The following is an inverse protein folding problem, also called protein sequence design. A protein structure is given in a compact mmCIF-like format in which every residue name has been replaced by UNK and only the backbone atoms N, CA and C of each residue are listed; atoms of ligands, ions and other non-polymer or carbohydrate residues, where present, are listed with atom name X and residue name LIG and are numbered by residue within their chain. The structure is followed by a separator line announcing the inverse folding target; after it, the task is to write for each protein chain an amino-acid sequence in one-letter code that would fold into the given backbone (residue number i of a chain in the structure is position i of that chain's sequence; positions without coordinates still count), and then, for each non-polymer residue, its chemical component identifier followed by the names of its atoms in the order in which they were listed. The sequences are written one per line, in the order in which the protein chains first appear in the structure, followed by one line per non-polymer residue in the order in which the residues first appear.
data_IF_525216742987
#
_entry.id   IF_525216742987
#
_cell.length_a   1.000
_cell.length_b   1.000
_cell.length_c   1.000
_cell.angle_alpha   90.00
_cell.angle_beta   90.00
_cell.angle_gamma   90.00
#
_symmetry.space_group_name_H-M   'P 1'
#
loop_
_entity.id
_entity.type
_entity.pdbx_description
1 polymer ?
#
# COMPACT_ATOMS: atom_id res chain seq x y z
N UNK A 1 17.06 -13.50 1.61
CA UNK A 1 15.82 -11.99 2.15
C UNK A 1 16.69 -11.58 2.53
N UNK A 2 16.45 -9.93 3.13
CA UNK A 2 16.93 -8.91 3.34
C UNK A 2 16.74 -9.29 4.90
N UNK A 3 18.20 -9.12 5.66
CA UNK A 3 18.40 -9.58 6.79
C UNK A 3 17.80 -8.71 7.99
N UNK A 4 16.62 -7.56 7.74
CA UNK A 4 16.39 -6.95 8.30
C UNK A 4 14.96 -5.96 7.60
N UNK A 5 13.94 -5.44 8.06
CA UNK A 5 12.77 -4.67 7.54
C UNK A 5 12.89 -3.23 7.41
N UNK A 6 12.21 -2.68 6.65
CA UNK A 6 12.41 -1.33 7.10
C UNK A 6 11.31 -1.00 7.07
N UNK A 7 10.99 0.20 7.93
CA UNK A 7 9.67 0.94 8.33
C UNK A 7 10.19 2.25 8.69
N UNK A 8 9.17 3.18 7.82
CA UNK A 8 9.38 4.69 8.54
C UNK A 8 8.31 4.97 9.27
N UNK A 9 8.25 5.50 10.98
CA UNK A 9 7.38 5.78 11.69
C UNK A 9 7.12 7.36 12.06
N UNK A 10 5.76 8.07 12.08
CA UNK A 10 5.61 9.01 12.60
C UNK A 10 4.72 9.17 14.30
N UNK A 11 5.27 8.10 15.16
CA UNK A 11 5.04 7.86 16.53
C UNK A 11 5.52 8.51 17.00
N UNK A 12 5.16 9.24 18.25
CA UNK A 12 6.23 10.07 19.27
C UNK A 12 6.92 9.10 20.06
N UNK A 13 8.20 9.39 20.55
CA UNK A 13 9.00 9.03 20.98
C UNK A 13 8.52 9.34 22.74
N UNK A 14 8.14 8.34 23.88
CA UNK A 14 8.27 9.19 25.42
C UNK A 14 8.42 7.82 25.92
N UNK A 15 9.55 7.86 27.29
CA UNK A 15 10.71 7.43 27.88
C UNK A 15 11.06 5.24 26.99
N UNK A 16 11.68 6.38 25.98
CA UNK A 16 12.01 5.43 25.21
C UNK A 16 11.41 3.95 24.15
N UNK A 17 10.30 4.80 24.44
CA UNK A 17 8.65 3.48 23.69
C UNK A 17 7.85 3.87 22.60
N UNK A 18 7.46 3.57 21.96
CA UNK A 18 6.81 4.64 20.49
C UNK A 18 5.44 4.41 21.28
N UNK A 19 4.82 5.89 21.18
CA UNK A 19 3.70 6.00 21.18
C UNK A 19 2.58 6.06 20.46
N UNK A 20 1.40 5.70 20.53
CA UNK A 20 0.07 6.31 19.69
C UNK A 20 -0.12 7.61 19.59
N UNK A 21 0.43 8.54 19.67
CA UNK A 21 0.50 9.96 19.32
C UNK A 21 1.68 10.51 17.88
N UNK A 22 1.14 11.45 17.19
CA UNK A 22 2.02 11.73 16.38
C UNK A 22 2.79 12.94 17.14
N UNK A 23 4.66 12.34 16.28
CA UNK A 23 5.32 13.06 16.73
C UNK A 23 6.55 12.65 15.16
N UNK A 24 7.93 13.42 15.01
CA UNK A 24 8.71 13.59 14.21
C UNK A 24 8.79 11.98 13.65
N UNK A 25 8.86 11.92 12.35
CA UNK A 25 9.24 11.08 11.94
C UNK A 25 10.65 10.31 11.26
N UNK A 26 10.83 8.85 12.06
CA UNK A 26 11.74 8.24 12.36
C UNK A 26 12.03 6.55 11.08
N UNK A 27 13.54 6.59 10.86
CA UNK A 27 13.52 6.00 9.75
C UNK A 27 14.30 4.28 10.40
N UNK A 28 13.38 3.22 10.47
CA UNK A 28 14.09 2.15 11.55
C UNK A 28 14.38 1.08 10.42
N UNK A 29 15.68 0.37 10.84
CA UNK A 29 16.06 -1.15 10.55
C UNK A 29 15.79 -1.82 11.45
N UNK A 30 14.54 -2.56 11.36
CA UNK A 30 14.50 -3.71 12.43
C UNK A 30 14.66 -5.17 11.71
N UNK A 31 15.85 -5.39 12.95
CA UNK A 31 16.22 -6.92 12.83
C UNK A 31 15.25 -7.71 12.33
N UNK A 32 15.36 -9.14 11.76
CA UNK A 32 14.48 -9.77 11.06
C UNK A 32 13.72 -10.30 12.10
N UNK A 33 14.61 -10.99 13.19
CA UNK A 33 13.91 -12.03 14.33
C UNK A 33 13.55 -10.78 15.49
N UNK A 34 13.75 -9.58 14.94
CA UNK A 34 13.05 -8.47 16.58
C UNK A 34 11.29 -9.01 16.01
N UNK A 35 10.67 -8.68 17.11
CA UNK A 35 8.86 -8.83 16.99
C UNK A 35 8.45 -7.57 16.76
N UNK A 36 9.10 -6.36 17.71
CA UNK A 36 8.73 -5.42 17.67
C UNK A 36 9.82 -4.56 17.44
N UNK A 37 9.45 -3.14 16.41
CA UNK A 37 10.13 -1.92 16.19
C UNK A 37 10.45 -1.41 17.68
N UNK A 38 11.95 -0.80 17.98
CA UNK A 38 11.75 0.17 18.68
C UNK A 38 12.38 1.50 18.49
N UNK A 39 12.68 2.26 19.62
CA UNK A 39 13.30 3.66 18.93
C UNK A 39 14.85 3.14 19.17
N UNK A 40 15.30 2.35 19.14
CA UNK A 40 16.51 2.16 19.47
C UNK A 40 16.85 1.12 17.99
N UNK A 41 15.95 0.55 17.08
CA UNK A 41 16.50 0.40 15.98
C UNK A 41 16.56 1.44 14.60
N UNK A 42 16.52 2.47 15.56
CA UNK A 42 16.55 3.84 14.51
C UNK A 42 17.92 3.96 13.45
N UNK A 43 17.68 4.34 12.39
CA UNK A 43 19.04 4.44 11.69
C UNK A 43 19.87 5.80 11.98
N UNK A 44 20.60 5.60 12.61
CA UNK A 44 21.13 7.24 13.10
C UNK A 44 20.87 8.53 12.82
N UNK A 45 22.09 9.66 13.81
CA UNK A 45 21.69 11.16 13.90
C UNK A 45 21.59 11.65 12.49
N UNK A 46 22.17 12.70 12.56
CA UNK A 46 22.45 13.76 11.59
C UNK A 46 22.70 13.20 10.12
N UNK A 47 21.73 12.16 9.35
CA UNK A 47 21.96 11.97 8.25
C UNK A 47 21.09 10.47 8.06
N UNK A 48 20.34 9.78 9.31
CA UNK A 48 19.99 8.65 9.48
C UNK A 48 19.35 8.32 8.01
N UNK A 49 18.31 9.37 7.44
CA UNK A 49 17.35 9.18 6.06
C UNK A 49 18.10 8.71 4.91
N UNK A 50 19.41 9.62 4.85
CA UNK A 50 20.33 9.33 3.53
C UNK A 50 21.06 7.93 3.46
N UNK A 51 21.10 7.00 4.50
CA UNK A 51 21.43 5.84 4.97
C UNK A 51 20.72 4.33 4.52
N UNK A 52 19.21 5.07 5.32
CA UNK A 52 18.12 4.12 5.14
C UNK A 52 17.57 4.10 3.66
N UNK A 53 18.03 5.52 2.96
CA UNK A 53 16.87 5.32 1.69
C UNK A 53 18.04 4.80 0.40
N UNK A 54 19.55 5.12 0.56
CA UNK A 54 20.34 4.38 -0.10
C UNK A 54 20.26 2.83 0.36
N UNK A 55 20.54 1.94 1.55
CA UNK A 55 19.62 0.63 1.88
C UNK A 55 19.24 0.20 1.00
N UNK A 56 17.44 0.99 1.23
CA UNK A 56 16.03 -0.27 0.36
C UNK A 56 16.47 0.25 -0.98
N UNK A 57 17.00 1.43 -1.64
CA UNK A 57 16.82 1.37 -3.24
C UNK A 57 18.11 0.83 -3.57
N UNK A 58 19.50 -0.03 -2.87
CA UNK A 58 20.34 -0.88 -3.19
C UNK A 58 19.93 -2.25 -3.25
N UNK A 59 18.66 -2.41 -1.98
CA UNK A 59 18.05 -4.02 -2.35
C UNK A 59 16.62 -3.89 -3.02
N UNK A 60 16.47 -3.00 -3.78
CA UNK A 60 15.62 -2.82 -4.56
C UNK A 60 16.04 -3.02 -6.70
N UNK A 61 16.94 -1.81 -6.23
CA UNK A 61 17.78 -2.23 -7.42
C UNK A 61 18.76 -3.34 -7.66
N UNK A 62 19.10 -4.10 -6.76
CA UNK A 62 19.91 -5.64 -6.68
C UNK A 62 19.35 -6.18 -7.34
N UNK A 63 17.88 -6.28 -7.26
CA UNK A 63 16.55 -7.68 -7.40
C UNK A 63 15.94 -7.37 -8.46
N UNK A 64 16.09 -6.60 -9.72
CA UNK A 64 15.37 -6.13 -10.63
C UNK A 64 13.83 -7.31 -10.87
N UNK A 65 12.55 -6.71 -11.58
CA UNK A 65 11.62 -7.48 -11.43
C UNK A 65 11.27 -7.74 -13.32
N UNK A 66 11.96 -9.43 -13.46
CA UNK A 66 12.31 -9.02 -15.12
C UNK A 66 10.38 -9.75 -15.40
N UNK A 67 9.76 -8.99 -14.57
CA UNK A 67 8.39 -9.09 -15.00
C UNK A 67 7.83 -7.41 -15.27
N UNK A 68 8.44 -6.76 -14.54
CA UNK A 68 8.06 -5.24 -14.55
C UNK A 68 8.10 -4.82 -15.65
N UNK A 69 7.60 -3.23 -16.34
CA UNK A 69 7.87 -2.23 -17.57
C UNK A 69 9.27 -1.86 -17.48
N UNK A 70 9.44 -1.54 -16.31
CA UNK A 70 11.08 -0.82 -16.23
C UNK A 70 11.70 -1.55 -15.74
N UNK A 71 13.16 -2.04 -15.89
CA UNK A 71 14.68 -1.95 -15.47
C UNK A 71 15.08 -1.83 -13.86
N UNK A 72 14.35 -0.74 -13.31
CA UNK A 72 14.05 -0.12 -12.17
C UNK A 72 14.09 -1.36 -11.08
N UNK A 73 14.30 -1.02 -9.75
CA UNK A 73 13.95 -1.63 -8.43
C UNK A 73 12.62 -1.17 -7.92
N UNK A 74 11.69 -1.90 -7.38
CA UNK A 74 10.43 -1.57 -7.32
C UNK A 74 10.30 -1.55 -5.52
N UNK A 75 9.79 -0.55 -5.44
CA UNK A 75 9.69 -0.76 -3.39
C UNK A 75 8.20 -0.05 -2.86
N UNK A 76 7.48 -0.83 -2.54
CA UNK A 76 5.64 -1.13 -2.06
C UNK A 76 5.48 -0.72 -0.44
N UNK A 77 5.26 0.90 -0.45
CA UNK A 77 5.02 0.85 1.08
C UNK A 77 3.95 0.73 1.17
N UNK A 78 4.00 -0.07 2.27
CA UNK A 78 2.36 -0.19 2.92
C UNK A 78 1.76 0.72 3.92
N UNK A 79 1.15 0.68 4.00
CA UNK A 79 0.32 1.96 4.99
C UNK A 79 -0.95 1.01 5.38
N UNK A 80 -0.33 1.42 6.81
CA UNK A 80 -1.99 -0.02 7.54
C UNK A 80 -3.41 1.02 7.99
N UNK A 81 -3.72 -0.33 8.59
CA UNK A 81 -5.18 0.73 9.01
C UNK A 81 -5.03 1.07 10.21
N UNK A 82 -6.32 1.67 10.76
CA UNK A 82 -6.61 1.85 12.07
C UNK A 82 -6.18 0.44 13.08
N UNK A 83 -5.94 0.87 14.47
CA UNK A 83 -6.26 -0.34 15.53
C UNK A 83 -4.93 -1.31 15.30
N UNK A 84 -3.85 -0.72 14.67
CA UNK A 84 -3.32 -1.87 14.52
C UNK A 84 -1.90 -1.68 15.67
N UNK A 85 -1.38 -2.20 16.35
CA UNK A 85 0.17 -2.08 17.31
C UNK A 85 1.48 -2.43 16.21
N UNK A 86 2.50 -2.33 16.87
CA UNK A 86 3.61 -2.39 16.14
C UNK A 86 4.04 -4.12 15.64
N UNK A 87 3.86 -5.23 16.56
CA UNK A 87 4.36 -6.27 16.34
C UNK A 87 3.31 -7.03 14.74
N UNK A 88 1.97 -6.36 14.96
CA UNK A 88 0.84 -6.83 14.24
C UNK A 88 1.50 -6.05 12.11
N UNK A 89 1.97 -4.45 12.61
CA UNK A 89 2.59 -4.06 11.68
C UNK A 89 3.52 -5.05 10.68
N UNK A 90 4.44 -5.48 11.48
CA UNK A 90 5.27 -6.38 11.60
C UNK A 90 5.55 -7.44 10.45
N UNK A 91 3.97 -8.11 11.68
CA UNK A 91 3.40 -9.32 10.92
C UNK A 91 3.17 -9.32 9.33
N UNK A 92 2.49 -8.23 8.93
CA UNK A 92 1.42 -7.81 8.18
C UNK A 92 2.59 -7.68 7.10
N UNK A 93 3.22 -7.10 6.95
CA UNK A 93 4.78 -6.39 6.58
C UNK A 93 5.13 -7.57 5.78
N UNK A 94 5.72 -8.27 6.81
CA UNK A 94 6.69 -9.41 6.34
C UNK A 94 6.11 -10.41 5.56
N UNK A 95 4.46 -11.11 6.38
CA UNK A 95 3.61 -11.67 5.39
C UNK A 95 3.19 -11.52 3.49
N UNK A 96 2.88 -9.83 4.16
CA UNK A 96 2.98 -9.53 2.37
C UNK A 96 4.12 -9.51 1.63
N UNK A 97 5.53 -9.40 2.10
CA UNK A 97 6.57 -9.24 1.38
C UNK A 97 6.99 -11.13 1.03
N UNK A 98 6.34 -12.38 1.88
CA UNK A 98 6.59 -13.08 1.57
C UNK A 98 5.46 -14.09 0.91
N UNK A 99 4.24 -13.50 0.57
CA UNK A 99 3.38 -13.63 -0.26
C UNK A 99 3.62 -12.90 -1.85
N UNK A 100 4.07 -11.91 -1.81
CA UNK A 100 4.50 -11.09 -3.11
C UNK A 100 5.83 -12.05 -4.02
N UNK A 101 6.63 -12.11 -2.76
CA UNK A 101 7.97 -12.79 -3.34
C UNK A 101 7.54 -14.31 -3.86
N UNK A 102 6.75 -14.86 -3.09
CA UNK A 102 6.49 -16.50 -3.65
C UNK A 102 5.57 -16.66 -5.12
N UNK A 103 4.79 -15.30 -5.24
CA UNK A 103 4.53 -15.05 -6.59
C UNK A 103 5.09 -14.45 -7.51
N UNK A 104 6.52 -14.37 -7.17
CA UNK A 104 7.21 -14.13 -8.03
C UNK A 104 7.77 -12.24 -8.30
N UNK A 105 7.19 -11.57 -7.71
CA UNK A 105 7.18 -9.95 -7.50
C UNK A 105 8.67 -9.93 -6.63
N UNK A 106 9.45 -8.78 -7.23
CA UNK A 106 10.90 -8.79 -6.65
C UNK A 106 11.81 -7.68 -5.62
N UNK A 107 10.44 -6.56 -5.67
CA UNK A 107 10.65 -5.77 -5.25
C UNK A 107 10.32 -5.74 -3.54
N UNK A 108 10.53 -4.57 -3.01
CA UNK A 108 11.23 -4.27 -0.94
C UNK A 108 10.05 -3.99 -1.02
N UNK A 109 9.11 -4.39 -0.05
CA UNK A 109 8.38 -3.72 1.21
C UNK A 109 8.46 -3.25 2.41
N UNK A 110 7.96 -1.93 2.49
CA UNK A 110 8.87 -1.11 3.86
C UNK A 110 6.96 -0.82 4.26
N UNK A 111 7.03 -0.50 5.53
CA UNK A 111 5.58 -0.08 6.04
C UNK A 111 5.75 1.63 6.40
N UNK A 112 4.92 2.65 6.15
CA UNK A 112 4.36 3.45 6.78
C UNK A 112 3.92 3.32 8.45
N UNK A 113 4.52 3.88 9.48
CA UNK A 113 3.79 3.66 10.57
C UNK A 113 3.10 4.81 11.08
N UNK A 114 1.40 5.26 11.17
CA UNK A 114 1.23 6.74 11.24
C UNK A 114 0.59 5.91 12.84
N UNK A 115 0.96 7.01 13.74
CA UNK A 115 0.14 6.89 14.93
C UNK A 115 -1.36 6.81 15.21
N UNK A 116 -1.64 5.43 15.07
CA UNK A 116 -2.99 4.44 15.33
C UNK A 116 -2.87 3.93 16.28
N UNK A 117 -3.92 3.77 17.28
CA UNK A 117 -3.93 4.07 18.67
C UNK A 117 -5.32 2.01 18.62
N UNK A 118 -4.72 1.63 19.84
CA UNK A 118 -5.53 0.03 19.80
C UNK A 118 -6.74 0.45 20.71
N UNK A 119 -7.38 1.60 20.71
CA UNK A 119 -8.24 1.85 21.12
C UNK A 119 -9.87 2.90 20.37
N UNK A 120 -10.68 1.44 20.72
CA UNK A 120 -11.40 1.77 19.26
C UNK A 120 -12.40 2.57 19.89
N UNK A 121 -12.44 3.09 20.95
CA UNK A 121 -13.35 4.65 20.90
C UNK A 121 -12.79 5.91 20.41
N UNK A 122 -11.51 5.86 19.84
CA UNK A 122 -11.03 7.02 19.48
C UNK A 122 -10.45 7.51 18.08
N UNK A 123 -11.95 6.66 16.66
CA UNK A 123 -11.59 6.53 15.68
C UNK A 123 -11.72 8.11 14.97
N UNK A 124 -12.45 8.87 15.60
CA UNK A 124 -12.27 10.63 15.31
C UNK A 124 -10.72 11.21 15.36
N UNK A 125 -10.02 10.88 16.81
CA UNK A 125 -8.65 11.33 16.99
C UNK A 125 -7.56 11.13 16.21
N UNK A 126 -7.80 9.65 15.88
CA UNK A 126 -6.72 8.83 15.11
C UNK A 126 -6.85 9.49 13.59
N UNK A 127 -7.92 10.06 13.43
CA UNK A 127 -8.11 10.04 11.33
C UNK A 127 -7.20 11.58 11.61
N UNK A 128 -7.70 12.58 13.12
CA UNK A 128 -7.05 13.60 13.16
C UNK A 128 -5.06 13.36 12.57
N UNK A 129 -4.85 12.80 13.65
CA UNK A 129 -3.21 12.06 13.75
C UNK A 129 -3.41 11.92 12.51
N UNK A 130 -3.86 11.03 11.86
CA UNK A 130 -3.78 10.64 10.50
C UNK A 130 -3.46 11.52 9.70
N UNK A 131 -4.58 12.81 9.53
CA UNK A 131 -4.15 13.82 8.78
C UNK A 131 -3.06 14.66 9.43
N UNK A 132 -2.76 14.86 9.84
CA UNK A 132 -1.49 15.66 10.86
C UNK A 132 -0.17 15.10 10.12
N UNK A 133 -0.11 13.94 10.53
CA UNK A 133 1.54 13.11 9.96
C UNK A 133 1.41 12.70 8.38
N UNK A 134 0.23 13.02 7.61
CA UNK A 134 -0.21 12.03 6.19
C UNK A 134 0.82 12.86 5.53
N UNK A 135 0.75 14.19 5.57
CA UNK A 135 2.23 14.67 4.05
C UNK A 135 3.27 13.90 4.23
N UNK A 136 3.92 13.76 5.71
CA UNK A 136 4.87 12.43 6.31
C UNK A 136 5.02 11.60 4.82
N UNK A 137 3.97 11.20 4.67
CA UNK A 137 4.15 9.96 3.79
C UNK A 137 4.61 10.74 2.26
N UNK A 138 4.26 11.60 1.65
CA UNK A 138 5.02 12.41 0.54
C UNK A 138 6.26 12.84 0.85
N UNK A 139 6.13 13.35 1.60
CA UNK A 139 7.48 14.61 2.55
C UNK A 139 8.83 13.23 2.64
N UNK A 140 8.70 12.75 3.40
CA UNK A 140 9.79 11.55 3.73
C UNK A 140 9.36 9.97 3.77
N UNK A 141 8.35 9.79 3.02
CA UNK A 141 8.72 8.67 2.07
C UNK A 141 8.82 8.26 0.92
N UNK A 142 7.77 8.88 -0.03
CA UNK A 142 7.57 8.72 -1.43
C UNK A 142 8.73 9.79 -1.85
N UNK A 143 8.77 11.51 -1.80
CA UNK A 143 9.96 11.75 -2.31
C UNK A 143 11.40 11.01 -2.07
N UNK A 144 11.59 10.96 -1.35
CA UNK A 144 13.37 10.29 -0.47
C UNK A 144 13.62 8.97 -1.50
N UNK A 145 12.41 8.06 -1.67
CA UNK A 145 13.04 6.90 -2.32
C UNK A 145 12.70 7.38 -3.50
N UNK A 146 12.21 8.59 -4.56
CA UNK A 146 11.77 8.35 -5.73
C UNK A 146 13.20 9.33 -5.88
N UNK A 147 13.83 10.42 -4.73
CA UNK A 147 14.98 11.11 -5.55
C UNK A 147 16.44 10.39 -5.84
N UNK A 148 16.71 9.47 -6.31
CA UNK A 148 17.60 8.52 -6.76
C UNK A 148 17.78 8.56 -8.66
N UNK A 149 17.14 9.70 -9.29
CA UNK A 149 17.10 9.71 -10.57
C UNK A 149 19.11 10.58 -10.78
N UNK A 150 19.66 11.17 -10.25
CA UNK A 150 20.65 11.81 -10.23
C UNK A 150 21.75 10.92 -10.41
N UNK A 151 21.86 9.34 -10.15
CA UNK A 151 22.91 8.46 -10.16
C UNK A 151 22.90 7.26 -11.06
N UNK A 152 21.23 7.49 -11.86
CA UNK A 152 20.63 5.99 -12.78
C UNK A 152 19.80 5.14 -12.26
N UNK A 153 19.86 5.53 -10.62
CA UNK A 153 18.80 4.64 -10.11
C UNK A 153 17.73 4.61 -10.05
N UNK A 154 16.93 4.65 -11.13
CA UNK A 154 15.53 4.17 -11.30
C UNK A 154 15.15 3.42 -10.21
N UNK A 155 14.35 3.85 -9.01
CA UNK A 155 13.15 2.64 -8.17
C UNK A 155 11.99 3.24 -8.49
N UNK A 156 11.18 2.21 -8.80
CA UNK A 156 9.34 2.44 -8.87
C UNK A 156 9.14 2.50 -7.34
N UNK A 157 7.91 3.53 -6.89
CA UNK A 157 7.60 3.23 -5.29
C UNK A 157 5.97 3.31 -6.09
N UNK A 158 5.66 2.48 -4.83
CA UNK A 158 4.25 1.86 -4.89
C UNK A 158 3.86 2.35 -3.73
N UNK A 159 2.17 2.09 -3.50
CA UNK A 159 1.43 2.31 -2.21
C UNK A 159 0.41 1.07 -2.04
N UNK A 160 0.48 0.33 -0.79
CA UNK A 160 -0.65 -0.36 -0.28
C UNK A 160 -1.41 0.34 0.60
N UNK A 161 -2.43 0.25 0.55
CA UNK A 161 -3.44 1.57 1.82
C UNK A 161 -4.49 0.09 1.89
N UNK A 162 -4.04 -0.30 3.10
CA UNK A 162 -5.12 -1.12 4.08
C UNK A 162 -6.47 -0.49 4.84
N UNK A 163 -7.60 -0.39 5.07
CA UNK A 163 -8.41 -0.01 5.86
C UNK A 163 -8.61 1.70 5.76
N UNK A 164 -7.77 2.60 6.62
CA UNK A 164 -7.80 3.75 7.00
C UNK A 164 -6.85 4.32 6.32
N UNK A 165 -5.63 2.99 6.23
CA UNK A 165 -4.50 3.65 5.35
C UNK A 165 -4.93 4.30 4.11
N UNK A 166 -6.11 3.79 3.23
CA UNK A 166 -6.58 4.60 2.24
C UNK A 166 -6.60 6.14 2.47
N UNK A 167 -7.42 6.23 3.21
CA UNK A 167 -7.50 7.59 3.91
C UNK A 167 -6.25 8.50 4.11
N UNK A 168 -5.42 8.22 4.29
CA UNK A 168 -4.07 8.38 5.01
C UNK A 168 -3.60 8.72 3.42
N UNK A 169 -3.55 8.15 2.22
CA UNK A 169 -3.04 7.99 1.02
C UNK A 169 -3.86 8.99 0.46
N UNK A 170 -4.78 9.59 0.38
CA UNK A 170 -5.50 10.43 -0.21
C UNK A 170 -5.51 11.53 0.79
N UNK A 171 -5.40 11.78 1.89
CA UNK A 171 -4.71 12.99 2.14
C UNK A 171 -3.85 13.46 1.91
N UNK A 172 -2.69 12.67 1.99
CA UNK A 172 -1.24 13.02 1.75
C UNK A 172 -0.87 13.65 0.52
N UNK A 173 -1.80 13.15 -0.54
CA UNK A 173 -1.83 13.74 -2.13
C UNK A 173 -2.42 14.89 -1.96
N UNK A 174 -3.38 15.11 -1.16
CA UNK A 174 -4.49 16.27 -1.23
C UNK A 174 -3.54 17.73 -0.33
N UNK A 175 -2.83 17.06 0.66
CA UNK A 175 -2.00 18.00 1.01
C UNK A 175 -0.43 18.83 0.02
N UNK A 176 0.10 17.77 -0.41
CA UNK A 176 0.56 17.57 -1.20
C UNK A 176 0.79 18.47 -2.48
N UNK A 177 -0.76 18.21 -2.79
CA UNK A 177 -1.10 19.77 -3.51
C UNK A 177 -1.12 21.11 -3.13
N UNK A 178 -1.50 21.26 -1.99
CA UNK A 178 -1.18 22.47 -1.74
C UNK A 178 0.31 23.44 -1.17
N UNK A 179 0.80 22.20 -1.00
CA UNK A 179 2.26 22.66 -0.40
C UNK A 179 3.09 23.44 -2.18
N UNK A 180 3.72 24.13 -2.09
CA UNK A 180 4.01 24.93 -3.15
C UNK A 180 5.23 24.36 -4.11
N UNK A 181 6.19 23.60 -3.01
CA UNK A 181 7.24 22.61 -3.51
C UNK A 181 6.90 21.49 -4.13
N UNK A 182 5.89 20.45 -3.45
CA UNK A 182 5.58 19.36 -3.72
C UNK A 182 4.77 19.98 -4.78
N UNK A 183 3.81 20.63 -5.50
CA UNK A 183 3.05 21.34 -6.16
C UNK A 183 4.24 20.98 -7.44
N UNK A 184 4.87 21.99 -7.53
CA UNK A 184 5.66 22.37 -8.87
C UNK A 184 7.05 21.42 -8.87
N UNK A 185 7.09 20.14 -8.38
CA UNK A 185 7.78 18.50 -8.63
C UNK A 185 7.39 17.61 -9.19
N UNK A 186 8.04 17.38 -9.92
CA UNK A 186 7.72 16.03 -10.87
C UNK A 186 7.87 14.53 -10.38
N UNK A 187 7.55 14.72 -8.73
CA UNK A 187 7.05 13.40 -8.53
C UNK A 187 6.35 12.21 -9.15
N UNK A 188 6.36 11.16 -8.59
CA UNK A 188 5.03 10.76 -9.34
C UNK A 188 4.84 9.07 -9.34
N UNK A 189 4.00 7.82 -8.74
CA UNK A 189 4.19 6.99 -7.95
C UNK A 189 3.47 6.17 -9.29
N UNK A 190 3.91 4.82 -9.26
CA UNK A 190 3.66 3.64 -10.29
C UNK A 190 1.99 3.22 -9.36
N UNK A 191 1.98 2.27 -8.91
CA UNK A 191 0.78 1.87 -8.21
C UNK A 191 0.16 1.96 -6.95
N UNK A 192 -0.76 2.50 -6.37
CA UNK A 192 -1.90 2.50 -5.79
C UNK A 192 -2.93 1.14 -5.75
N UNK A 193 -2.79 0.67 -4.58
CA UNK A 193 -3.64 -0.21 -4.71
C UNK A 193 -4.14 -0.23 -2.89
N UNK A 194 -5.75 -0.47 -2.90
CA UNK A 194 -6.56 -0.51 -1.41
C UNK A 194 -6.46 -1.68 -1.04
N UNK A 195 -6.85 -2.49 0.01
CA UNK A 195 -7.24 -3.52 0.89
C UNK A 195 -8.25 -3.10 1.63
N UNK A 196 -9.52 -3.47 1.47
CA UNK A 196 -10.31 -2.81 2.45
C UNK A 196 -10.75 -1.44 2.95
N UNK A 197 -10.15 -0.74 1.73
CA UNK A 197 -10.63 0.87 1.93
C UNK A 197 -11.62 1.89 3.16
N UNK A 198 -11.32 1.98 3.72
CA UNK A 198 -11.89 3.19 4.48
C UNK A 198 -12.10 4.45 4.17
N UNK A 199 -12.86 4.20 2.79
CA UNK A 199 -13.34 6.09 2.25
C UNK A 199 -14.21 5.47 1.71
N UNK A 200 -14.73 6.68 1.31
CA UNK A 200 -16.03 6.98 0.47
C UNK A 200 -15.63 6.74 -1.21
N UNK A 201 -16.53 5.82 -1.67
CA UNK A 201 -16.56 5.52 -3.10
C UNK A 201 -16.26 6.89 -3.49
N UNK A 202 -17.20 7.46 -3.42
CA UNK A 202 -17.63 8.77 -4.22
C UNK A 202 -16.53 9.56 -4.11
N UNK A 203 -15.51 9.42 -3.13
CA UNK A 203 -13.84 10.38 -3.11
C UNK A 203 -13.64 9.98 -4.60
N UNK A 204 -13.19 8.57 -5.22
CA UNK A 204 -13.10 8.35 -7.05
C UNK A 204 -13.60 8.69 -7.86
N UNK A 205 -14.96 9.45 -7.62
CA UNK A 205 -15.76 9.57 -8.93
C UNK A 205 -14.38 10.68 -9.60
N UNK A 206 -15.08 10.76 -10.97
CA UNK A 206 -14.71 11.94 -11.57
C UNK A 206 -14.54 13.46 -10.95
N UNK A 207 -15.91 13.35 -10.45
CA UNK A 207 -16.67 14.45 -9.61
C UNK A 207 -16.49 15.00 -8.58
N UNK A 208 -15.13 14.32 -7.75
CA UNK A 208 -14.96 14.62 -6.65
C UNK A 208 -13.14 15.14 -6.38
N UNK A 209 -13.38 16.20 -6.22
CA UNK A 209 -11.96 17.06 -5.93
C UNK A 209 -10.76 16.51 -4.68
N UNK A 210 -10.83 15.63 -3.87
CA UNK A 210 -10.26 14.88 -2.63
C UNK A 210 -9.40 14.15 -3.35
N UNK A 211 -9.55 13.31 -4.45
CA UNK A 211 -8.63 12.31 -4.87
C UNK A 211 -8.32 12.82 -6.13
N UNK A 212 -8.53 14.01 -6.67
CA UNK A 212 -7.74 14.20 -7.77
C UNK A 212 -6.37 14.61 -7.95
N UNK A 213 -5.43 15.28 -6.67
CA UNK A 213 -3.99 15.16 -6.64
C UNK A 213 -3.39 13.77 -6.58
N UNK A 214 -3.78 12.83 -6.25
CA UNK A 214 -3.92 11.34 -6.74
C UNK A 214 -3.93 11.15 -7.96
N UNK A 215 -4.56 11.47 -8.68
CA UNK A 215 -4.65 10.74 -9.71
C UNK A 215 -3.85 11.61 -10.72
N UNK A 216 -3.67 13.03 -10.48
CA UNK A 216 -2.03 13.74 -11.11
C UNK A 216 -1.02 12.96 -10.95
N UNK A 217 -0.87 12.17 -9.77
CA UNK A 217 0.38 11.60 -9.26
C UNK A 217 0.69 10.63 -9.86
N UNK A 218 0.00 9.17 -9.94
CA UNK A 218 -0.23 7.94 -10.00
C UNK A 218 -0.14 7.74 -11.52
N UNK A 219 0.07 6.30 -12.41
CA UNK A 219 -0.34 5.47 -13.06
C UNK A 219 -1.78 4.35 -13.04
N UNK A 220 -1.70 4.05 -12.16
CA UNK A 220 -2.94 3.86 -11.76
C UNK A 220 -3.76 3.34 -10.42
N UNK A 221 -5.05 3.26 -10.15
CA UNK A 221 -5.42 3.07 -8.89
C UNK A 221 -6.15 1.17 -8.66
N UNK A 222 -6.11 0.36 -8.24
CA UNK A 222 -6.33 -0.65 -8.27
C UNK A 222 -7.50 -1.09 -6.90
N UNK A 223 -8.98 -1.17 -6.39
CA UNK A 223 -9.45 -1.46 -5.76
C UNK A 223 -10.02 -2.82 -5.37
N UNK A 224 -9.33 -3.53 -4.78
CA UNK A 224 -9.81 -5.08 -3.95
C UNK A 224 -10.99 -4.93 -2.98
N UNK A 225 -11.97 -4.90 -3.45
CA UNK A 225 -13.56 -5.35 -2.81
C UNK A 225 -14.23 -6.04 -2.65
N UNK A 226 -14.64 -6.44 -1.33
CA UNK A 226 -14.92 -7.77 -0.63
C UNK A 226 -16.20 -7.17 -0.07
N UNK A 227 -17.24 -7.62 -0.87
CA UNK A 227 -19.09 -7.50 -0.40
C UNK A 227 -19.13 -8.00 1.19
N UNK A 228 -18.41 -8.94 1.33
CA UNK A 228 -18.38 -9.52 3.00
C UNK A 228 -17.54 -9.09 3.99
N UNK A 229 -16.92 -7.90 3.66
CA UNK A 229 -16.55 -6.74 5.22
C UNK A 229 -17.56 -6.10 5.95
N UNK A 230 -17.68 -6.93 7.02
CA UNK A 230 -18.32 -6.23 7.84
C UNK A 230 -17.90 -5.52 8.62
N UNK A 231 -16.94 -5.18 8.82
CA UNK A 231 -15.88 -4.00 9.70
C UNK A 231 -16.65 -2.46 9.00
N UNK A 232 -16.56 -2.43 7.84
CA UNK A 232 -16.93 -1.54 6.67
C UNK A 232 -18.46 -1.18 6.54
N UNK A 233 -19.29 -2.05 6.69
CA UNK A 233 -20.51 -1.95 7.16
C UNK A 233 -21.10 -1.39 8.40
N UNK A 234 -20.41 -1.57 9.30
CA UNK A 234 -20.26 -1.22 10.74
C UNK A 234 -19.61 0.53 10.38
N UNK A 235 -18.81 0.70 9.77
CA UNK A 235 -18.45 2.15 9.30
C UNK A 235 -19.38 2.87 8.86
N UNK A 236 -19.88 2.70 7.84
CA UNK A 236 -21.33 3.07 7.12
C UNK A 236 -22.48 3.11 7.85
N UNK A 237 -22.81 2.35 9.10
CA UNK A 237 -24.18 2.61 10.25
C UNK A 237 -23.81 3.69 10.92
N UNK A 238 -22.52 3.90 11.83
CA UNK A 238 -22.00 4.87 12.30
C UNK A 238 -21.76 6.12 12.07
N UNK A 239 -22.14 6.40 10.73
CA UNK A 239 -22.02 7.67 10.32
C UNK A 239 -23.04 7.69 8.79
N UNK A 240 -24.66 8.11 9.52
CA UNK A 240 -25.83 8.85 9.22
C UNK A 240 -25.37 9.06 7.52
N UNK A 241 -25.51 8.79 6.50
CA UNK A 241 -26.13 9.22 5.29
C UNK A 241 -24.95 9.67 4.54
N UNK A 242 -23.37 8.92 5.10
CA UNK A 242 -22.48 9.31 4.12
C UNK A 242 -22.50 7.71 2.81
N UNK A 243 -21.18 7.95 1.68
CA UNK A 243 -21.77 7.13 1.00
C UNK A 243 -20.93 6.08 1.13
N UNK A 244 -21.14 4.82 0.35
CA UNK A 244 -20.52 3.22 1.10
C UNK A 244 -19.29 3.57 0.67
N UNK A 245 -18.17 2.58 1.90
CA UNK A 245 -17.18 2.40 1.66
C UNK A 245 -16.59 1.80 0.52
N UNK A 246 -15.85 1.83 0.10
CA UNK A 246 -14.98 1.41 -1.01
C UNK A 246 -14.29 -0.05 -1.46
N UNK A 247 -13.95 -0.34 0.16
CA UNK A 247 -13.57 -1.73 0.59
C UNK A 247 -14.35 -2.45 0.15
N UNK A 248 -15.81 -1.73 0.62
CA UNK A 248 -16.82 -3.18 0.73
C UNK A 248 -17.99 -3.04 -1.03
N UNK A 249 -18.37 -1.72 -1.39
CA UNK A 249 -18.96 -2.12 -2.63
C UNK A 249 -18.30 -1.52 -3.85
N UNK A 250 -16.88 -1.40 -4.00
CA UNK A 250 -16.48 -0.84 -4.81
C UNK A 250 -16.06 0.17 -5.03
N UNK A 251 -15.80 0.81 -6.51
CA UNK A 251 -15.86 1.99 -7.24
C UNK A 251 -17.18 2.27 -7.58
N UNK A 252 -17.70 3.91 -7.77
CA UNK A 252 -18.37 4.19 -8.06
C UNK A 252 -18.87 3.92 -10.25
N UNK A 253 -19.43 4.30 -10.43
CA UNK A 253 -20.18 4.18 -12.02
C UNK A 253 -19.08 5.06 -12.69
N UNK A 254 -19.19 6.03 -12.18
CA UNK A 254 -17.98 7.30 -12.83
C UNK A 254 -17.08 7.33 -11.85
N UNK A 255 -16.25 6.27 -11.84
CA UNK A 255 -15.08 6.45 -11.24
C UNK A 255 -13.71 6.80 -12.44
N UNK A 256 -12.80 7.37 -11.28
CA UNK A 256 -11.85 7.75 -12.55
C UNK A 256 -11.11 7.28 -13.68
N UNK A 257 -10.58 7.45 -14.15
CA UNK A 257 -9.93 6.44 -15.62
C UNK A 257 -8.87 5.38 -15.19
N UNK A 258 -8.45 6.10 -13.97
CA UNK A 258 -6.53 5.38 -13.71
C UNK A 258 -7.39 4.49 -12.97
N UNK A 259 -8.42 4.18 -12.40
CA UNK A 259 -8.77 3.31 -11.23
C UNK A 259 -9.52 2.27 -11.93
N UNK A 260 -9.40 1.09 -11.20
CA UNK A 260 -9.91 -0.14 -11.53
C UNK A 260 -10.43 -0.92 -10.15
N UNK A 261 -11.47 -1.58 -10.66
CA UNK A 261 -12.12 -2.27 -8.94
C UNK A 261 -12.17 -4.29 -9.42
N UNK A 262 -10.90 -4.72 -8.54
CA UNK A 262 -11.25 -6.32 -8.63
C UNK A 262 -12.28 -6.51 -7.16
N UNK A 263 -13.29 -7.07 -7.70
CA UNK A 263 -14.40 -7.86 -6.97
C UNK A 263 -14.30 -9.43 -6.49
N UNK A 264 -13.58 -9.19 -5.13
CA UNK A 264 -13.07 -10.52 -4.57
C UNK A 264 -13.93 -11.21 -3.46
N UNK A 265 -15.68 -11.37 -3.80
CA UNK A 265 -16.47 -11.98 -3.05
C UNK A 265 -16.75 -12.94 -3.54
N UNK A 266 -16.45 -13.66 -4.72
CA UNK A 266 -16.51 -14.95 -5.02
C UNK A 266 -15.36 -16.08 -4.34
N UNK A 267 -14.19 -15.40 -4.40
CA UNK A 267 -12.72 -15.40 -4.08
C UNK A 267 -12.79 -16.14 -2.94
N UNK A 268 -13.62 -14.81 -2.13
CA UNK A 268 -13.48 -14.90 -0.32
C UNK A 268 -14.61 -15.99 0.04
N UNK A 269 -15.32 -15.97 -0.31
CA UNK A 269 -16.47 -17.15 0.00
C UNK A 269 -15.61 -18.58 -0.40
N UNK A 270 -14.76 -19.03 -0.91
CA UNK A 270 -13.85 -19.64 -0.97
C UNK A 270 -12.89 -20.40 0.53
N UNK A 271 -12.66 -19.19 1.02
CA UNK A 271 -11.73 -19.14 1.95
C UNK A 271 -12.20 -19.75 3.87
N UNK A 272 -11.86 -20.58 3.93
CA UNK A 272 -11.57 -20.79 5.75
C UNK A 272 -10.72 -20.00 6.25
N UNK A 273 -11.58 -19.08 7.51
CA UNK A 273 -10.70 -18.42 8.64
C UNK A 273 -9.77 -19.50 9.45
N UNK A 274 -10.52 -20.82 9.33
CA UNK A 274 -9.84 -21.20 10.72
C UNK A 274 -8.51 -22.47 9.57
N UNK A 275 -8.17 -21.81 8.50
CA UNK A 275 -6.99 -22.22 7.66
C UNK A 275 -6.18 -21.25 6.64
N UNK A 276 -6.79 -19.88 6.62
CA UNK A 276 -6.11 -18.71 6.27
C UNK A 276 -5.47 -18.30 7.50
N UNK A 277 -4.27 -17.85 6.01
CA UNK A 277 -3.29 -16.85 8.04
C UNK A 277 -3.92 -15.51 7.51
N UNK A 278 -4.25 -14.38 8.38
CA UNK A 278 -4.78 -13.22 8.56
C UNK A 278 -4.29 -12.48 9.62
N UNK A 279 -4.39 -11.03 10.20
CA UNK A 279 -4.05 -10.43 11.13
C UNK A 279 -4.97 -9.57 10.94
N UNK A 280 -5.99 -9.48 12.09
CA UNK A 280 -7.02 -8.72 12.85
C UNK A 280 -8.16 -9.53 12.41
N UNK A 281 -9.46 -8.98 11.64
CA UNK A 281 -10.52 -9.52 11.87
C UNK A 281 -10.83 -9.86 10.27
N UNK A 282 -10.63 -11.11 9.74
CA UNK A 282 -10.71 -11.94 8.99
C UNK A 282 -11.62 -11.34 7.61
N UNK A 283 -12.79 -11.21 7.60
CA UNK A 283 -12.92 -10.49 6.26
C UNK A 283 -13.10 -8.98 6.14
N UNK A 284 -11.90 -8.52 7.05
CA UNK A 284 -11.11 -7.30 6.67
C UNK A 284 -10.06 -7.28 6.31
N UNK A 285 -9.02 -8.50 6.65
CA UNK A 285 -7.73 -8.68 7.12
C UNK A 285 -7.19 -9.80 6.30
N UNK A 286 -8.17 -10.86 5.50
CA UNK A 286 -8.16 -11.99 4.29
C UNK A 286 -6.94 -11.67 3.35
N UNK A 287 -6.46 -10.83 2.97
CA UNK A 287 -5.92 -10.30 1.69
C UNK A 287 -4.10 -10.75 1.93
N UNK A 288 -3.65 -10.09 3.13
CA UNK A 288 -2.42 -10.54 3.27
C UNK A 288 -2.75 -12.02 3.94
N UNK A 289 -1.80 -12.93 3.47
CA UNK A 289 -2.13 -14.23 3.42
C UNK A 289 -2.60 -15.15 2.83
N UNK A 290 -3.23 -14.35 1.38
CA UNK A 290 -3.86 -15.00 0.98
C UNK A 290 -3.08 -15.41 -0.33
N UNK A 291 -3.21 -16.22 -1.19
CA UNK A 291 -1.98 -16.35 -2.65
C UNK A 291 -2.55 -15.61 -3.95
N UNK A 292 -3.68 -15.69 -3.85
CA UNK A 292 -4.52 -15.18 -5.30
C UNK A 292 -4.09 -13.63 -5.68
N UNK A 293 -4.70 -12.86 -4.33
CA UNK A 293 -4.64 -11.67 -4.06
C UNK A 293 -3.32 -11.27 -4.40
N UNK A 294 -2.27 -12.37 -3.43
CA UNK A 294 -0.85 -11.38 -3.92
C UNK A 294 0.21 -12.03 -5.27
N UNK A 295 -1.05 -12.83 -5.89
CA UNK A 295 -0.34 -12.72 -7.16
C UNK A 295 -0.75 -11.85 -8.70
N UNK A 296 -2.10 -11.61 -7.88
CA UNK A 296 -3.07 -10.47 -8.82
C UNK A 296 -2.07 -9.13 -7.88
N UNK A 297 -1.75 -8.79 -7.22
CA UNK A 297 -1.43 -7.53 -6.72
C UNK A 297 0.39 -7.25 -7.26
N UNK A 298 0.69 -8.32 -7.04
CA UNK A 298 2.29 -8.70 -8.32
C UNK A 298 2.49 -8.43 -9.20
N UNK A 299 1.20 -8.77 -10.15
CA UNK A 299 1.47 -8.83 -11.41
C UNK A 299 0.55 -7.05 -11.63
N UNK A 300 0.26 -6.64 -10.92
CA UNK A 300 -0.03 -5.45 -11.01
C UNK A 300 0.70 -4.39 -10.71
N UNK A 301 1.54 -5.04 -9.75
CA UNK A 301 2.70 -3.94 -9.55
C UNK A 301 4.10 -3.69 -10.58
N UNK A 302 3.83 -4.88 -11.40
CA UNK A 302 4.80 -4.95 -12.16
C UNK A 302 4.56 -3.99 -13.25
N UNK A 303 3.28 -4.26 -13.71
CA UNK A 303 2.14 -3.03 -14.55
C UNK A 303 2.58 -3.92 -16.14
N UNK A 304 3.44 -4.96 -16.86
CA UNK A 304 3.40 -5.32 -17.82
C UNK A 304 2.26 -5.59 -18.56
N UNK A 305 1.09 -6.22 -17.59
CA UNK A 305 -0.45 -6.38 -17.95
C UNK A 305 -1.45 -5.32 -18.14
N UNK A 306 -2.26 -5.10 -18.91
CA UNK A 306 -3.37 -3.67 -18.86
C UNK A 306 -4.22 -4.23 -17.49
N UNK A 307 -4.49 -3.18 -16.50
CA UNK A 307 -5.66 -3.58 -15.40
C UNK A 307 -6.55 -4.13 -15.64
N UNK A 308 -7.03 -4.05 -17.20
CA UNK A 308 -8.05 -4.91 -17.37
C UNK A 308 -8.08 -6.41 -18.06
N UNK A 309 -6.78 -7.19 -17.91
CA UNK A 309 -6.28 -8.22 -18.35
C UNK A 309 -5.56 -9.22 -17.92
N UNK A 310 -5.39 -8.79 -16.33
CA UNK A 310 -4.69 -9.61 -15.48
C UNK A 310 -5.24 -10.95 -15.58
N UNK A 311 -4.59 -12.23 -15.78
CA UNK A 311 -5.30 -13.31 -15.91
C UNK A 311 -6.31 -14.03 -14.63
N UNK A 312 -5.48 -13.26 -13.38
CA UNK A 312 -6.35 -13.51 -11.98
C UNK A 312 -7.59 -12.92 -12.05
N UNK A 313 -8.21 -11.90 -12.99
CA UNK A 313 -9.23 -11.21 -12.96
C UNK A 313 -10.39 -11.71 -14.06
N UNK A 314 -11.03 -12.61 -13.79
CA UNK A 314 -12.19 -12.62 -14.89
C UNK A 314 -12.94 -11.78 -14.95
N UNK A 315 -13.57 -11.29 -16.34
CA UNK A 315 -14.49 -10.28 -16.64
C UNK A 315 -15.98 -11.18 -16.83
N UNK A 316 -17.01 -10.55 -15.54
CA UNK A 316 -18.12 -11.36 -15.73
C UNK A 316 -19.10 -10.11 -14.96
N UNK A 317 -20.16 -10.11 -16.00
CA UNK A 317 -21.11 -8.83 -16.31
C UNK A 317 -20.85 -7.28 -16.14
N UNK A 318 -19.52 -7.06 -16.71
CA UNK A 318 -19.10 -5.62 -16.86
C UNK A 318 -17.69 -5.73 -15.32
N UNK A 319 -17.49 -6.24 -14.15
CA UNK A 319 -16.85 -6.37 -13.29
C UNK A 319 -15.33 -7.30 -13.54
N UNK A 320 -14.34 -6.85 -12.89
CA UNK A 320 -13.70 -7.94 -12.72
C UNK A 320 -13.36 -8.98 -11.57
N UNK A 321 -13.64 -9.92 -11.96
CA UNK A 321 -13.86 -10.82 -10.40
C UNK A 321 -12.53 -11.58 -10.04
N UNK A 322 -12.13 -11.59 -8.81
CA UNK A 322 -10.85 -12.32 -8.84
C UNK A 322 -10.61 -13.81 -8.74
N UNK A 323 -10.13 -14.30 -9.33
CA UNK A 323 -9.92 -16.03 -9.72
C UNK A 323 -8.37 -16.28 -9.43
N UNK A 324 -8.78 -17.77 -9.18
CA UNK A 324 -7.18 -18.44 -9.13
C UNK A 324 -6.57 -18.63 -10.65
N UNK A 325 -6.01 -18.15 -11.76
CA UNK A 325 -5.04 -18.01 -12.37
C UNK A 325 -3.75 -18.11 -12.62
N UNK A 326 -2.77 -18.89 -13.52
CA UNK A 326 -1.57 -18.84 -13.53
C UNK A 326 -0.77 -17.64 -14.00
N UNK A 327 0.22 -17.09 -13.87
CA UNK A 327 0.82 -16.24 -14.92
C UNK A 327 0.77 -16.41 -16.81
N UNK A 328 1.04 -15.52 -16.79
CA UNK A 328 1.03 -16.15 -18.84
C UNK A 328 2.49 -17.56 -19.00
N UNK A 329 2.16 -17.82 -19.57
CA UNK A 329 3.41 -19.16 -19.38
C UNK A 329 5.19 -18.44 -19.70
N UNK A 330 4.82 -17.28 -20.65
CA UNK A 330 6.12 -16.98 -21.48
C UNK A 330 5.93 -14.73 -21.24
N UNK A 331 5.44 -14.62 -20.08
CA UNK A 331 5.56 -13.73 -19.36
C UNK A 331 7.25 -12.92 -19.62
N UNK A 332 7.78 -13.57 -19.02
CA UNK A 332 9.38 -13.63 -18.43
C UNK A 332 10.18 -13.81 -20.06
N UNK A 333 9.58 -13.65 -21.12
CA UNK A 333 10.50 -13.76 -22.43
C UNK A 333 9.66 -12.51 -22.87
N UNK A 334 8.75 -11.47 -22.43
CA UNK A 334 8.31 -10.17 -23.41
C UNK A 334 9.08 -9.18 -23.65
N UNK A 335 10.17 -9.21 -22.55
CA UNK A 335 11.30 -8.01 -22.68
C UNK A 335 12.66 -8.25 -22.81
N UNK A 336 12.56 -9.36 -24.16
CA UNK A 336 14.08 -10.04 -24.82
C UNK A 336 14.24 -9.21 -25.63
N UNK A 337 15.04 -8.65 -25.94
CA UNK A 337 15.49 -7.42 -27.12
C UNK A 337 15.63 -8.61 -28.23
N UNK A 338 14.81 -8.86 -29.31
CA UNK A 338 15.19 -9.83 -30.41
C UNK A 338 16.44 -9.16 -30.85
N UNK A 339 17.71 -10.42 -30.95
CA UNK A 339 18.45 -10.40 -32.17
C UNK A 339 18.44 -10.02 -33.46
N UNK A 340 18.23 -8.37 -33.35
CA UNK A 340 18.76 -7.98 -34.86
C UNK A 340 19.88 -7.37 -35.03
#
# INVERSE_FOLDING_TARGET
MAGADYVFTARRVRDGRFQAEPGPVRYLKVPADAPVPTPAHQMGGPGGIKAWVAEVRALADANPNPHAISPAGDVLVFVHGYNNDLPIIMQRQRRLAADLRAEGWRGVVVSFDWPSDDSTLNYLEDRWDAAEVALSLVTKGIKVLARGQENGCETNVHLLGHSTGAYVILEAFTQAEKDGNLFKSDWRMGQVAFIGGDVSRDCLSTDDDWSAPLFKRIMRLTNYANPFDGVLAVSNAKRLGVSPRVGRVGLPANARPKAVNVDCGEHFQTLDPNQATYFGTFNHSWHIGDRVFARDLAMSLEGGIDRQAIPTRRREGGRLVLQDAPRPAHMGGWWQDGQG
#
